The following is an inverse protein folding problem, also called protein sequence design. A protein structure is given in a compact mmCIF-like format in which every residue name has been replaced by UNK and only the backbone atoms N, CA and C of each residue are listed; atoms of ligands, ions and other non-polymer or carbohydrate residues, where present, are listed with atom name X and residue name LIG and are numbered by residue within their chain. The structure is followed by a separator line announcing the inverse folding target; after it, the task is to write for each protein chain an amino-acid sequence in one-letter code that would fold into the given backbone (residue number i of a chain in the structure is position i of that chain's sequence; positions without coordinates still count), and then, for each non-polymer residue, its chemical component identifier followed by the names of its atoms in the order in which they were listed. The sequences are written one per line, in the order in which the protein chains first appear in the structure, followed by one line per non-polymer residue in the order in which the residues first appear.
data_IF_550038048378
#
_entry.id   IF_550038048378
#
_cell.length_a   1.000
_cell.length_b   1.000
_cell.length_c   1.000
_cell.angle_alpha   90.00
_cell.angle_beta   90.00
_cell.angle_gamma   90.00
#
_symmetry.space_group_name_H-M   'P 1'
#
loop_
_entity.id
_entity.type
_entity.pdbx_description
1 polymer ?
#
# COMPACT_ATOMS: atom_id res chain seq x y z
N UNK A 1 -6.08 -16.08 -16.18
CA UNK A 1 -6.48 -14.79 -16.82
C UNK A 1 -5.23 -13.78 -16.81
N UNK A 2 -4.70 -13.82 -15.47
CA UNK A 2 -3.00 -13.05 -15.52
C UNK A 2 -1.98 -13.14 -16.50
N UNK A 3 -1.62 -14.46 -16.66
CA UNK A 3 -1.47 -14.67 -17.93
C UNK A 3 -1.54 -14.67 -19.50
N UNK A 4 -2.80 -14.19 -19.80
CA UNK A 4 -2.80 -13.18 -21.46
C UNK A 4 -2.40 -12.20 -20.93
N UNK A 5 -2.58 -11.34 -19.15
CA UNK A 5 -2.28 -10.09 -19.79
C UNK A 5 -0.61 -9.60 -19.63
N UNK A 6 0.34 -11.02 -18.90
CA UNK A 6 1.41 -11.21 -19.42
C UNK A 6 2.45 -11.26 -20.56
N UNK A 7 1.39 -12.24 -21.69
CA UNK A 7 1.66 -12.19 -22.98
C UNK A 7 1.39 -10.70 -23.74
N UNK A 8 0.44 -10.49 -23.39
CA UNK A 8 0.16 -8.86 -24.37
C UNK A 8 0.93 -7.84 -24.06
N UNK A 9 1.84 -7.82 -22.23
CA UNK A 9 2.99 -6.88 -21.92
C UNK A 9 3.87 -7.03 -22.74
N UNK A 10 4.92 -8.36 -22.52
CA UNK A 10 5.89 -8.94 -22.39
C UNK A 10 5.55 -9.94 -23.70
N UNK A 11 5.25 -10.33 -24.79
CA UNK A 11 4.77 -10.82 -25.68
C UNK A 11 6.72 -11.62 -25.68
N UNK A 12 7.55 -12.03 -26.42
CA UNK A 12 8.45 -12.57 -27.11
C UNK A 12 9.35 -12.95 -26.09
N UNK A 13 9.45 -11.42 -24.88
CA UNK A 13 10.67 -11.41 -23.72
C UNK A 13 9.91 -11.82 -22.53
N UNK A 14 8.56 -12.60 -22.56
CA UNK A 14 8.81 -14.22 -21.61
C UNK A 14 9.07 -15.59 -21.75
N UNK A 15 10.15 -15.45 -20.95
CA UNK A 15 11.35 -17.29 -21.27
C UNK A 15 10.31 -17.91 -20.37
N UNK A 16 9.36 -17.83 -19.42
CA UNK A 16 8.99 -18.43 -18.34
C UNK A 16 8.31 -18.33 -17.93
N UNK A 17 6.89 -18.97 -17.80
CA UNK A 17 5.83 -18.65 -16.45
C UNK A 17 5.65 -20.27 -15.79
N UNK A 18 5.45 -19.88 -14.63
CA UNK A 18 5.08 -20.74 -13.54
C UNK A 18 4.03 -20.61 -12.92
N UNK A 19 2.89 -21.37 -12.98
CA UNK A 19 1.34 -21.53 -12.78
C UNK A 19 1.34 -22.40 -11.38
N UNK A 20 0.82 -21.59 -10.64
CA UNK A 20 0.34 -23.15 -9.67
C UNK A 20 -1.11 -22.43 -9.19
N UNK A 21 -1.59 -23.83 -9.14
CA UNK A 21 -2.98 -23.69 -8.65
C UNK A 21 -3.29 -25.03 -7.54
N UNK A 22 -3.78 -24.97 -6.33
CA UNK A 22 -3.81 -26.02 -5.96
C UNK A 22 -4.98 -27.30 -6.43
N UNK A 23 -5.68 -26.76 -7.38
CA UNK A 23 -6.83 -27.58 -7.89
C UNK A 23 -6.82 -27.78 -8.89
N UNK A 24 -6.58 -29.36 -8.84
CA UNK A 24 -6.64 -29.91 -10.24
C UNK A 24 -7.89 -29.50 -11.37
N UNK A 25 -8.95 -29.68 -11.43
CA UNK A 25 -10.01 -29.34 -12.16
C UNK A 25 -9.46 -27.66 -12.75
N UNK A 26 -9.35 -26.68 -11.92
CA UNK A 26 -8.68 -25.78 -12.30
C UNK A 26 -7.08 -25.36 -13.47
N UNK A 27 -6.20 -26.51 -12.95
CA UNK A 27 -5.30 -26.57 -14.01
C UNK A 27 -5.97 -27.52 -15.22
N UNK A 28 -6.80 -28.30 -15.56
CA UNK A 28 -7.06 -29.12 -16.16
C UNK A 28 -7.96 -27.73 -17.43
N UNK A 29 -9.08 -27.18 -16.54
CA UNK A 29 -10.03 -25.58 -17.46
C UNK A 29 -8.52 -24.85 -18.22
N UNK A 30 -7.54 -24.42 -17.45
CA UNK A 30 -6.34 -23.60 -17.66
C UNK A 30 -5.60 -23.92 -18.67
N UNK A 31 -5.11 -25.55 -18.57
CA UNK A 31 -4.61 -26.11 -19.82
C UNK A 31 -6.05 -26.12 -21.48
N UNK A 32 -6.70 -26.13 -21.27
CA UNK A 32 -7.76 -26.71 -22.05
C UNK A 32 -8.19 -24.82 -22.83
N UNK A 33 -8.47 -24.14 -22.19
CA UNK A 33 -8.18 -22.31 -22.54
C UNK A 33 -6.87 -22.43 -23.39
N UNK A 34 -5.49 -22.83 -23.15
CA UNK A 34 -4.40 -22.55 -24.08
C UNK A 34 -4.71 -23.75 -25.29
N UNK A 35 -5.30 -24.53 -25.25
CA UNK A 35 -5.25 -25.72 -26.25
C UNK A 35 -5.75 -24.96 -27.43
N UNK A 36 -6.95 -24.08 -27.01
CA UNK A 36 -7.50 -23.65 -28.16
C UNK A 36 -7.52 -22.10 -28.26
N UNK A 37 -6.26 -21.80 -28.04
CA UNK A 37 -5.96 -20.15 -28.35
C UNK A 37 -4.70 -20.70 -29.38
N UNK A 38 -4.87 -19.31 -30.68
CA UNK A 38 -3.52 -19.42 -31.19
C UNK A 38 -2.58 -19.00 -31.00
N UNK A 39 -1.90 -18.88 -29.69
CA UNK A 39 -0.81 -19.02 -28.98
C UNK A 39 0.43 -20.22 -28.53
N UNK A 40 1.13 -20.52 -30.02
CA UNK A 40 1.88 -21.46 -29.60
C UNK A 40 2.56 -21.29 -29.57
N UNK A 41 3.46 -20.30 -28.89
CA UNK A 41 4.89 -19.51 -27.98
C UNK A 41 3.96 -19.79 -26.92
N UNK A 42 3.08 -19.64 -26.02
CA UNK A 42 2.96 -19.58 -25.02
C UNK A 42 2.54 -21.26 -24.39
N UNK A 43 2.30 -22.59 -24.85
CA UNK A 43 2.42 -24.02 -24.71
C UNK A 43 4.11 -24.46 -24.40
N UNK A 44 5.26 -23.15 -25.07
CA UNK A 44 6.31 -23.79 -24.67
C UNK A 44 7.08 -23.35 -23.65
N UNK A 45 6.39 -22.15 -22.88
CA UNK A 45 6.69 -21.45 -21.51
C UNK A 45 6.20 -21.71 -20.30
N UNK A 46 4.92 -22.15 -20.86
CA UNK A 46 3.89 -22.07 -19.55
C UNK A 46 4.14 -23.63 -19.04
N UNK A 47 4.63 -23.72 -17.49
CA UNK A 47 4.58 -24.80 -16.55
C UNK A 47 3.73 -24.73 -15.67
N UNK A 48 3.09 -25.66 -15.43
CA UNK A 48 1.47 -25.47 -14.43
C UNK A 48 1.67 -26.67 -13.71
N UNK A 49 1.77 -26.43 -11.69
CA UNK A 49 2.11 -27.09 -11.11
C UNK A 49 0.96 -27.26 -9.78
N UNK A 50 0.42 -28.43 -9.35
CA UNK A 50 -0.34 -28.30 -8.11
C UNK A 50 0.01 -27.49 -6.92
N UNK A 51 1.19 -28.01 -6.41
CA UNK A 51 2.07 -27.30 -5.27
C UNK A 51 3.16 -26.33 -5.39
N UNK A 52 2.96 -25.90 -4.65
CA UNK A 52 4.69 -24.79 -4.57
C UNK A 52 5.56 -25.61 -4.70
N UNK A 53 7.09 -25.61 -5.27
CA UNK A 53 7.64 -26.28 -5.23
C UNK A 53 8.42 -26.31 -3.76
N UNK A 54 8.88 -27.51 -3.26
CA UNK A 54 10.28 -26.91 -1.84
C UNK A 54 11.12 -26.35 -2.12
N UNK A 55 11.94 -26.32 -3.35
CA UNK A 55 12.98 -26.22 -3.55
C UNK A 55 13.22 -24.21 -3.92
N UNK A 56 14.34 -23.86 -3.13
CA UNK A 56 14.12 -22.03 -3.43
C UNK A 56 14.50 -21.45 -5.05
N UNK A 57 15.27 -22.30 -6.08
CA UNK A 57 15.76 -22.63 -6.73
C UNK A 57 14.38 -23.32 -8.16
N UNK A 58 14.50 -22.65 -8.84
CA UNK A 58 14.79 -21.67 -9.35
C UNK A 58 14.14 -20.25 -8.80
N UNK A 59 14.72 -18.97 -8.88
CA UNK A 59 13.85 -17.40 -8.70
C UNK A 59 12.87 -17.01 -10.14
N UNK A 60 12.24 -16.04 -9.78
CA UNK A 60 11.24 -15.48 -10.69
C UNK A 60 11.46 -13.50 -10.71
N UNK A 61 11.48 -13.27 -11.49
CA UNK A 61 11.36 -11.59 -11.72
C UNK A 61 10.09 -11.39 -11.32
N UNK A 62 8.97 -11.08 -11.44
CA UNK A 62 7.56 -11.41 -11.25
C UNK A 62 7.25 -12.36 -10.62
N UNK A 63 6.76 -12.68 -9.05
CA UNK A 63 5.87 -13.50 -8.82
C UNK A 63 4.66 -12.40 -8.06
N UNK A 64 3.35 -13.57 -8.65
CA UNK A 64 1.68 -12.85 -8.50
C UNK A 64 1.38 -13.76 -7.56
N UNK A 65 0.65 -13.14 -6.24
CA UNK A 65 -0.78 -14.33 -5.78
C UNK A 65 -1.99 -13.40 -6.32
N UNK A 66 -2.52 -13.45 -7.30
CA UNK A 66 -3.98 -12.85 -7.36
C UNK A 66 -5.54 -13.74 -7.08
N UNK A 67 -6.00 -12.78 -5.69
CA UNK A 67 -6.88 -13.49 -4.72
C UNK A 67 -6.94 -15.38 -4.52
N UNK A 68 -5.91 -15.43 -3.78
CA UNK A 68 -5.55 -16.54 -3.43
C UNK A 68 -5.42 -16.72 -2.05
N UNK A 69 -5.26 -15.61 -1.29
CA UNK A 69 -4.20 -15.19 -0.11
C UNK A 69 -5.63 -15.97 0.82
N UNK A 70 -6.54 -15.35 0.45
CA UNK A 70 -7.85 -15.50 1.57
C UNK A 70 -8.75 -16.63 1.20
N UNK A 71 -8.14 -17.96 0.17
CA UNK A 71 -8.38 -19.36 0.14
C UNK A 71 -7.56 -20.05 1.02
N UNK A 72 -6.62 -19.43 1.60
CA UNK A 72 -5.95 -20.49 2.70
C UNK A 72 -6.26 -20.76 4.09
N UNK A 73 -6.32 -21.74 4.60
CA UNK A 73 -7.04 -22.03 6.19
C UNK A 73 -6.86 -21.06 7.38
N UNK A 74 -5.56 -20.64 7.67
CA UNK A 74 -5.32 -20.26 8.96
C UNK A 74 -4.32 -19.00 8.08
N UNK A 75 -4.36 -18.54 9.40
CA UNK A 75 -3.16 -16.85 9.49
C UNK A 75 -1.33 -17.43 9.08
N UNK A 76 -1.55 -18.87 9.75
CA UNK A 76 0.26 -19.59 9.85
C UNK A 76 0.14 -20.12 8.00
N UNK A 77 -0.83 -20.25 7.45
CA UNK A 77 -0.23 -21.31 6.13
C UNK A 77 -0.09 -19.78 4.96
N UNK A 78 -1.27 -19.10 5.20
CA UNK A 78 -0.73 -17.88 4.92
C UNK A 78 0.44 -16.88 4.68
N UNK A 79 1.16 -16.67 6.03
CA UNK A 79 2.65 -15.99 6.42
C UNK A 79 3.48 -17.10 5.37
N UNK A 80 3.35 -18.37 5.69
CA UNK A 80 4.13 -19.39 5.19
C UNK A 80 4.05 -18.78 3.77
N UNK A 81 3.06 -18.88 3.14
CA UNK A 81 3.16 -18.91 1.91
C UNK A 81 3.09 -17.90 1.20
N UNK A 82 3.14 -16.92 2.03
CA UNK A 82 3.78 -15.50 1.32
C UNK A 82 5.51 -15.41 1.92
N UNK A 83 6.04 -15.86 3.04
CA UNK A 83 7.18 -16.23 2.94
C UNK A 83 8.21 -17.09 1.48
N UNK A 84 7.06 -18.06 1.14
CA UNK A 84 7.82 -19.32 0.17
C UNK A 84 7.45 -17.91 -1.06
N UNK A 85 6.18 -17.44 -1.38
CA UNK A 85 6.90 -16.74 -2.84
C UNK A 85 7.79 -15.54 -2.37
N UNK A 86 7.71 -14.59 -1.65
CA UNK A 86 8.93 -13.79 -1.34
C UNK A 86 10.65 -14.80 -1.19
N UNK A 87 11.20 -15.49 -1.11
CA UNK A 87 12.03 -16.34 -1.35
C UNK A 87 12.25 -16.69 -2.84
N UNK A 88 10.77 -17.05 -3.53
CA UNK A 88 11.17 -17.04 -5.19
C UNK A 88 11.04 -16.20 -5.61
N UNK A 89 11.07 -14.85 -5.43
CA UNK A 89 10.88 -13.58 -5.80
C UNK A 89 12.32 -13.22 -6.14
N UNK A 90 12.80 -12.84 -7.21
CA UNK A 90 14.12 -11.96 -7.52
C UNK A 90 13.92 -10.57 -7.36
N UNK A 91 12.76 -9.91 -8.16
CA UNK A 91 12.68 -8.32 -8.26
C UNK A 91 11.58 -8.04 -7.83
N UNK A 92 10.51 -8.33 -8.09
CA UNK A 92 8.96 -8.17 -7.94
C UNK A 92 8.18 -9.32 -7.56
N UNK A 93 6.87 -8.85 -6.04
CA UNK A 93 6.40 -9.28 -5.52
C UNK A 93 4.66 -8.71 -5.19
N UNK A 94 4.15 -9.11 -6.12
CA UNK A 94 2.77 -8.56 -6.13
C UNK A 94 1.68 -9.61 -5.40
N UNK A 95 0.87 -8.62 -4.96
CA UNK A 95 -0.16 -9.30 -4.16
C UNK A 95 -1.25 -8.93 -4.09
N UNK A 96 -2.54 -9.24 -4.54
CA UNK A 96 -3.69 -8.79 -5.15
C UNK A 96 -5.03 -9.72 -4.39
N UNK A 97 -5.61 -8.92 -3.70
CA UNK A 97 -7.00 -9.56 -3.59
C UNK A 97 -8.38 -8.90 -3.62
N UNK A 98 -9.18 -8.96 -2.92
CA UNK A 98 -10.58 -8.51 -3.34
C UNK A 98 -10.71 -6.97 -2.39
N UNK A 99 -11.14 -6.07 -2.70
CA UNK A 99 -11.30 -4.94 -2.00
C UNK A 99 -12.65 -4.93 -1.15
N UNK A 100 -12.37 -5.60 -0.61
CA UNK A 100 -13.21 -5.95 0.51
C UNK A 100 -12.51 -5.70 2.17
N UNK A 101 -13.01 -5.47 2.88
CA UNK A 101 -12.18 -5.57 4.35
C UNK A 101 -11.30 -6.67 4.82
N UNK A 102 -12.00 -7.35 4.59
CA UNK A 102 -10.98 -8.75 4.82
C UNK A 102 -9.54 -9.13 3.74
N UNK A 103 -10.00 -8.74 2.33
CA UNK A 103 -8.75 -9.16 1.38
C UNK A 103 -7.86 -7.30 1.87
N UNK A 104 -8.33 -6.24 2.13
CA UNK A 104 -7.39 -5.25 2.84
C UNK A 104 -6.71 -5.88 3.86
N UNK A 105 -7.20 -6.32 4.93
CA UNK A 105 -6.54 -6.68 5.82
C UNK A 105 -5.50 -7.77 5.53
N UNK A 106 -5.64 -8.82 5.23
CA UNK A 106 -4.98 -9.86 4.68
C UNK A 106 -3.56 -9.38 3.97
N UNK A 107 -3.82 -8.29 3.06
CA UNK A 107 -2.91 -7.43 2.10
C UNK A 107 -2.12 -6.57 3.01
N UNK A 108 -2.49 -6.42 4.10
CA UNK A 108 -1.96 -5.69 5.14
C UNK A 108 -1.04 -6.30 5.79
N UNK A 109 -1.54 -7.46 6.18
CA UNK A 109 -0.95 -8.52 7.24
C UNK A 109 0.38 -8.98 6.62
N UNK A 110 0.17 -9.27 5.09
CA UNK A 110 1.38 -9.68 4.14
C UNK A 110 2.43 -8.36 4.18
N UNK A 111 1.75 -7.33 3.84
CA UNK A 111 2.97 -6.33 3.74
C UNK A 111 4.02 -6.31 4.99
N UNK A 112 3.34 -5.82 6.13
CA UNK A 112 3.97 -5.82 7.26
C UNK A 112 4.30 -6.66 7.62
N UNK A 113 4.47 -8.14 7.54
CA UNK A 113 5.08 -9.12 7.66
C UNK A 113 6.43 -9.07 7.08
N UNK A 114 6.10 -8.95 5.26
CA UNK A 114 7.39 -8.78 5.01
C UNK A 114 8.33 -7.85 5.21
N UNK A 115 7.74 -6.35 5.62
CA UNK A 115 8.61 -5.31 5.77
C UNK A 115 9.30 -4.94 6.92
N UNK A 116 8.25 -5.80 8.05
CA UNK A 116 8.67 -5.58 9.65
C UNK A 116 8.94 -6.96 10.43
N UNK A 117 7.75 -8.11 9.70
CA UNK A 117 7.95 -9.19 10.33
C UNK A 117 9.27 -9.73 10.64
N UNK A 118 9.80 -9.99 9.21
CA UNK A 118 10.90 -10.68 9.06
C UNK A 118 12.33 -10.54 9.42
N UNK A 119 12.41 -9.09 9.90
CA UNK A 119 13.45 -8.29 10.95
C UNK A 119 13.61 -8.81 11.98
N UNK A 120 12.74 -9.71 12.79
CA UNK A 120 13.42 -10.72 14.02
C UNK A 120 13.75 -12.17 13.71
N UNK A 121 13.73 -12.52 12.72
CA UNK A 121 13.69 -13.88 12.35
C UNK A 121 14.97 -13.98 11.11
N UNK A 122 15.04 -12.94 10.65
CA UNK A 122 17.18 -13.06 9.68
C UNK A 122 17.30 -11.85 9.76
N UNK A 123 18.84 -11.85 9.80
CA UNK A 123 19.73 -10.70 9.32
C UNK A 123 20.09 -10.86 8.03
N UNK A 124 19.60 -11.51 7.01
CA UNK A 124 20.19 -11.51 5.72
C UNK A 124 19.47 -10.51 5.55
N UNK A 125 20.81 -9.44 4.46
CA UNK A 125 20.09 -8.16 3.88
C UNK A 125 19.40 -8.44 2.49
N UNK A 126 19.51 -9.95 1.80
CA UNK A 126 18.85 -9.72 0.75
C UNK A 126 17.26 -10.20 1.35
N UNK A 127 16.77 -10.68 1.98
CA UNK A 127 15.60 -10.87 2.21
C UNK A 127 14.44 -9.11 2.50
N UNK A 128 15.57 -8.55 2.31
CA UNK A 128 15.15 -6.98 2.50
C UNK A 128 14.31 -6.15 1.37
N UNK A 129 13.19 -5.87 1.38
CA UNK A 129 12.57 -5.14 0.82
C UNK A 129 11.54 -3.86 1.02
N UNK A 130 10.99 -2.79 0.18
CA UNK A 130 10.27 -1.96 -0.04
C UNK A 130 8.87 -2.23 -1.20
N UNK A 131 7.91 -1.40 -0.49
CA UNK A 131 6.96 -0.95 -1.00
C UNK A 131 6.91 -0.08 -2.15
N UNK A 132 6.90 -0.80 -3.89
CA UNK A 132 6.44 0.12 -4.78
C UNK A 132 4.79 0.75 -5.08
N UNK A 133 4.14 0.02 -4.86
CA UNK A 133 2.86 0.45 -5.02
C UNK A 133 2.24 -0.38 -3.73
N UNK A 134 0.52 0.71 -3.78
CA UNK A 134 0.12 1.48 -3.68
C UNK A 134 0.87 2.54 -2.91
N UNK A 135 0.90 2.26 -1.45
CA UNK A 135 1.32 3.13 -0.36
C UNK A 135 2.71 3.73 -0.83
N UNK A 136 3.04 4.96 -0.43
CA UNK A 136 4.29 5.73 -0.82
C UNK A 136 5.22 5.79 0.28
N UNK A 137 5.10 4.77 0.97
CA UNK A 137 5.86 4.74 2.08
C UNK A 137 5.96 2.74 3.17
N UNK A 138 7.11 3.14 3.43
CA UNK A 138 7.02 2.15 4.11
C UNK A 138 6.40 1.41 5.97
N UNK A 139 6.06 2.71 6.30
CA UNK A 139 5.28 2.78 7.80
C UNK A 139 4.20 2.12 7.53
N UNK A 140 3.58 1.67 8.96
CA UNK A 140 2.01 1.08 9.47
C UNK A 140 1.74 1.82 8.26
N UNK A 141 0.09 1.37 7.56
CA UNK A 141 -0.90 2.09 6.62
C UNK A 141 -1.48 2.86 7.82
N UNK A 142 -1.93 3.77 7.58
CA UNK A 142 -2.95 4.59 8.28
C UNK A 142 -4.10 4.54 8.20
N UNK A 143 -4.50 3.81 7.21
CA UNK A 143 -5.90 3.55 7.03
C UNK A 143 -6.88 2.13 8.01
N UNK A 144 -5.55 1.25 8.26
CA UNK A 144 -5.65 0.22 9.41
C UNK A 144 -6.35 0.93 10.63
N UNK A 145 -6.18 1.78 11.08
CA UNK A 145 -6.14 2.88 12.50
C UNK A 145 -7.32 3.26 12.80
N UNK A 146 -7.93 3.72 11.55
CA UNK A 146 -9.40 4.53 11.59
C UNK A 146 -10.19 3.80 12.08
N UNK A 147 -10.84 3.97 12.88
CA UNK A 147 -12.74 4.17 13.71
C UNK A 147 -13.57 4.13 12.32
N UNK A 148 -13.81 5.53 11.51
CA UNK A 148 -14.50 5.65 10.98
C UNK A 148 -14.79 4.87 9.42
N UNK A 149 -15.84 5.27 8.95
CA UNK A 149 -16.92 4.03 7.72
C UNK A 149 -15.82 3.83 6.52
N UNK A 150 -14.52 4.46 6.40
CA UNK A 150 -13.59 4.00 5.51
C UNK A 150 -12.63 3.69 5.49
N UNK A 151 -12.86 2.79 6.02
CA UNK A 151 -11.37 1.62 6.22
C UNK A 151 -10.79 0.95 5.09
N UNK A 152 -11.15 0.80 4.17
CA UNK A 152 -10.50 -0.04 3.22
C UNK A 152 -9.67 0.66 1.94
N UNK A 153 -8.11 0.91 2.32
CA UNK A 153 -7.30 1.09 0.93
C UNK A 153 -7.59 0.02 -0.39
N UNK A 154 -8.18 0.12 -1.21
CA UNK A 154 -8.95 -0.79 -2.53
C UNK A 154 -7.98 0.53 -3.64
N UNK A 155 -8.76 -0.07 -4.72
CA UNK A 155 -8.84 0.28 -5.91
C UNK A 155 -10.15 0.26 -7.38
N UNK A 156 -10.31 0.47 -8.03
CA UNK A 156 -11.44 -0.09 -8.53
C UNK A 156 -11.19 -0.33 -10.14
N UNK A 157 -10.97 -1.10 -11.11
CA UNK A 157 -10.87 -2.15 -12.23
C UNK A 157 -12.32 -1.87 -12.88
N UNK A 158 -12.45 -1.38 -14.11
CA UNK A 158 -14.23 -1.31 -14.79
C UNK A 158 -13.72 -2.74 -15.83
N UNK A 159 -14.43 -3.47 -15.86
CA UNK A 159 -14.34 -4.72 -17.07
C UNK A 159 -15.72 -4.66 -18.18
N UNK A 160 -15.78 -5.33 -18.76
CA UNK A 160 -17.47 -5.25 -19.83
C UNK A 160 -17.43 -6.77 -19.40
N UNK A 161 -18.90 -7.00 -18.89
CA UNK A 161 -19.67 -8.13 -18.72
C UNK A 161 -19.31 -8.71 -19.86
N UNK A 162 -19.26 -10.62 -20.22
CA UNK A 162 -19.52 -11.27 -21.75
C UNK A 162 -20.93 -11.56 -21.44
N UNK A 163 -22.13 -10.96 -21.88
CA UNK A 163 -22.77 -11.39 -22.90
C UNK A 163 -22.86 -10.57 -24.66
N UNK A 164 -24.00 -11.08 -25.18
CA UNK A 164 -24.02 -10.40 -26.37
C UNK A 164 -24.77 -9.50 -26.51
N UNK A 165 -24.49 -8.69 -24.64
CA UNK A 165 -25.06 -7.33 -24.44
C UNK A 165 -23.91 -6.65 -23.61
N UNK A 166 -22.84 -6.28 -23.72
CA UNK A 166 -22.12 -5.96 -23.19
C UNK A 166 -22.21 -4.40 -22.20
N UNK A 167 -22.29 -4.91 -20.43
CA UNK A 167 -22.54 -3.69 -19.66
C UNK A 167 -20.96 -3.58 -19.04
N UNK A 168 -20.46 -2.63 -18.50
CA UNK A 168 -19.45 -2.03 -18.14
C UNK A 168 -19.81 -2.62 -16.06
N UNK A 169 -19.22 -3.07 -15.80
CA UNK A 169 -18.58 -3.56 -14.19
C UNK A 169 -17.99 -2.91 -13.65
N UNK A 170 -17.91 -2.63 -12.47
CA UNK A 170 -16.66 -2.14 -11.99
C UNK A 170 -16.58 -3.57 -10.83
N UNK A 171 -14.87 -3.60 -10.56
CA UNK A 171 -14.63 -4.59 -9.36
C UNK A 171 -14.10 -3.76 -8.33
N UNK A 172 -13.67 -3.69 -6.68
CA UNK A 172 -12.84 -3.53 -6.20
C UNK A 172 -11.90 -3.93 -6.01
N UNK A 173 -10.46 -4.00 -5.56
CA UNK A 173 -9.31 -4.89 -5.59
C UNK A 173 -8.26 -4.14 -4.43
N UNK A 174 -7.72 -4.31 -3.59
CA UNK A 174 -6.62 -4.58 -2.65
C UNK A 174 -5.40 -5.15 -3.05
N UNK A 175 -4.21 -4.51 -3.07
CA UNK A 175 -2.85 -4.81 -3.59
C UNK A 175 -2.23 -4.70 -3.10
N UNK A 176 -0.85 -4.68 -3.07
CA UNK A 176 0.50 -4.41 -2.96
C UNK A 176 1.60 -4.98 -4.05
N UNK A 177 2.37 -3.89 -4.24
CA UNK A 177 3.67 -4.33 -4.91
C UNK A 177 5.06 -4.15 -3.85
N UNK A 178 5.60 -5.40 -3.90
CA UNK A 178 6.80 -5.21 -3.39
C UNK A 178 8.16 -5.12 -4.07
N UNK A 179 9.35 -4.96 -4.08
CA UNK A 179 10.22 -4.89 -4.89
C UNK A 179 11.49 -5.80 -3.55
N UNK A 180 12.10 -6.37 -4.08
CA UNK A 180 13.76 -6.95 -3.50
C UNK A 180 14.50 -5.70 -3.03
N UNK A 181 15.85 -5.79 -2.29
CA UNK A 181 16.47 -5.00 -2.29
C UNK A 181 16.74 -3.68 -1.52
N UNK A 182 16.98 -2.56 -1.78
CA UNK A 182 17.11 -0.85 -1.22
C UNK A 182 15.97 -0.46 -2.37
N UNK A 183 15.61 0.75 -1.82
CA UNK A 183 14.68 1.65 -2.52
C UNK A 183 16.01 2.50 -2.91
N UNK A 184 14.97 3.22 -4.33
CA UNK A 184 16.45 3.87 -5.09
C UNK A 184 16.34 5.31 -4.72
N UNK A 185 17.34 5.81 -4.40
CA UNK A 185 17.75 7.26 -3.56
C UNK A 185 16.93 8.07 -4.30
N UNK A 186 16.70 8.46 -5.60
CA UNK A 186 16.00 9.14 -6.81
C UNK A 186 14.38 8.89 -6.99
N UNK A 187 13.73 7.83 -5.90
CA UNK A 187 12.38 7.73 -6.24
C UNK A 187 11.44 9.03 -5.72
N UNK A 188 10.53 9.52 -6.27
CA UNK A 188 9.67 10.68 -6.01
C UNK A 188 9.17 10.16 -5.23
N UNK A 189 8.82 10.53 -3.79
CA UNK A 189 7.64 9.99 -3.11
C UNK A 189 6.30 10.78 -3.10
N UNK A 190 5.75 10.82 -3.80
CA UNK A 190 4.47 11.61 -4.25
C UNK A 190 3.27 11.13 -3.71
N UNK A 191 2.38 11.65 -2.42
CA UNK A 191 1.51 11.33 -2.39
C UNK A 191 0.39 10.83 -3.10
N UNK A 192 -0.34 9.44 -2.64
CA UNK A 192 -1.46 9.00 -4.14
C UNK A 192 -2.57 8.99 -2.98
N UNK A 193 -3.35 9.55 -4.09
CA UNK A 193 -4.75 9.99 -3.76
C UNK A 193 -5.01 8.38 -3.67
N UNK A 194 -6.04 7.98 -2.66
CA UNK A 194 -6.65 7.26 -1.93
C UNK A 194 -7.96 6.96 -1.96
N UNK A 195 -8.97 8.18 -2.30
CA UNK A 195 -10.26 8.37 -3.09
C UNK A 195 -10.19 9.22 -3.94
N UNK A 196 -11.71 8.54 -4.39
CA UNK A 196 -12.09 9.59 -5.69
C UNK A 196 -12.22 11.32 -5.53
N UNK A 197 -11.42 12.13 -6.15
CA UNK A 197 -11.04 13.52 -6.20
C UNK A 197 -12.78 14.18 -5.99
N UNK A 198 -12.97 14.67 -5.38
CA UNK A 198 -14.46 15.26 -5.12
C UNK A 198 -13.87 16.94 -5.78
N UNK A 199 -14.59 16.89 -7.19
CA UNK A 199 -14.60 17.97 -8.11
C UNK A 199 -15.75 19.13 -7.28
N UNK A 200 -15.34 20.74 -7.34
CA UNK A 200 -16.15 21.51 -7.04
C UNK A 200 -15.95 22.78 -7.94
N UNK A 201 -16.41 23.83 -8.15
CA UNK A 201 -16.60 24.47 -9.23
C UNK A 201 -15.39 25.04 -9.15
N UNK A 202 -15.28 26.11 -7.79
CA UNK A 202 -13.26 26.50 -7.33
C UNK A 202 -12.17 25.82 -6.64
N UNK A 203 -12.75 24.27 -6.64
CA UNK A 203 -11.54 23.94 -5.59
C UNK A 203 -11.95 22.38 -6.16
N UNK A 204 -10.71 21.74 -6.02
CA UNK A 204 -10.29 20.00 -5.98
C UNK A 204 -10.27 18.93 -4.66
N UNK A 205 -10.98 18.57 -3.82
CA UNK A 205 -10.56 18.12 -2.44
C UNK A 205 -9.83 16.44 -3.11
N UNK A 206 -8.66 15.99 -2.80
CA UNK A 206 -8.48 15.07 -2.61
C UNK A 206 -7.50 14.57 -1.28
N UNK A 207 -8.48 12.84 -1.06
CA UNK A 207 -7.79 12.38 0.14
C UNK A 207 -6.42 11.60 -0.83
N UNK A 208 -5.66 11.57 0.31
CA UNK A 208 -4.22 11.46 -0.01
C UNK A 208 -3.43 10.33 1.09
N UNK A 209 -2.68 9.37 1.04
CA UNK A 209 -1.98 8.88 2.02
C UNK A 209 -0.52 9.19 1.38
N UNK A 210 0.24 9.81 2.11
CA UNK A 210 1.70 10.84 2.01
C UNK A 210 3.00 9.78 2.16
N UNK A 211 4.00 10.39 1.88
CA UNK A 211 5.16 9.10 2.31
C UNK A 211 5.64 9.08 3.86
N UNK A 212 4.67 10.08 4.57
CA UNK A 212 4.98 9.90 6.07
C UNK A 212 3.98 8.91 6.49
N UNK A 213 3.67 8.38 5.90
CA UNK A 213 2.44 7.43 6.24
C UNK A 213 1.34 7.72 7.38
N UNK A 214 0.89 9.09 7.16
CA UNK A 214 -0.28 9.72 7.21
C UNK A 214 -1.29 10.16 6.47
N UNK A 215 -2.68 9.82 6.52
CA UNK A 215 -3.75 10.59 5.41
C UNK A 215 -3.94 12.02 5.59
N UNK A 216 -3.67 12.90 4.46
CA UNK A 216 -4.14 13.95 4.25
C UNK A 216 -5.53 14.73 3.15
N UNK A 217 -6.26 15.25 3.82
CA UNK A 217 -6.99 15.96 2.81
C UNK A 217 -6.77 17.43 2.47
N UNK A 218 -6.43 17.75 0.94
CA UNK A 218 -5.94 18.77 0.65
C UNK A 218 -7.28 19.38 -0.70
N UNK A 219 -7.29 20.54 -0.17
CA UNK A 219 -8.42 21.23 -0.96
C UNK A 219 -7.26 22.01 -1.94
N UNK A 220 -7.23 21.58 -2.83
CA UNK A 220 -6.72 22.14 -4.35
C UNK A 220 -7.54 23.73 -4.58
N UNK A 221 -7.05 24.99 -4.80
CA UNK A 221 -8.37 25.89 -5.62
C UNK A 221 -6.31 26.58 -6.65
N UNK A 222 -6.68 27.20 -7.52
CA UNK A 222 -6.18 28.03 -8.19
C UNK A 222 -5.16 29.09 -7.36
N UNK A 223 -5.50 29.72 -6.70
CA UNK A 223 -5.23 31.06 -6.06
C UNK A 223 -4.17 30.28 -4.44
N UNK A 224 -4.20 29.46 -3.86
CA UNK A 224 -3.43 28.58 -2.55
C UNK A 224 -2.40 28.34 -3.48
N UNK A 225 -2.34 27.50 -4.90
CA UNK A 225 -1.72 26.65 -5.39
C UNK A 225 -1.41 26.57 -6.42
N UNK A 226 -1.48 27.58 -7.21
CA UNK A 226 -1.47 28.03 -8.71
C UNK A 226 -1.82 27.35 -9.77
N UNK A 227 -2.26 27.09 -10.58
CA UNK A 227 -2.76 26.85 -12.05
C UNK A 227 -2.24 25.93 -12.66
N UNK A 228 -1.30 25.22 -12.24
CA UNK A 228 -0.40 24.15 -12.91
C UNK A 228 -0.89 23.01 -12.01
N UNK A 229 -1.07 23.01 -10.22
CA UNK A 229 -1.16 22.21 -9.66
C UNK A 229 -2.51 21.47 -9.48
N UNK A 230 -3.54 22.98 -9.61
CA UNK A 230 -4.71 22.94 -9.40
C UNK A 230 -5.56 22.20 -10.81
N UNK A 231 -4.82 22.60 -11.63
CA UNK A 231 -5.38 21.32 -12.49
C UNK A 231 -5.17 20.23 -12.61
N UNK A 232 -3.41 19.71 -12.17
CA UNK A 232 -3.05 18.31 -12.12
C UNK A 232 -4.03 17.76 -11.12
N UNK A 233 -4.59 18.03 -10.31
CA UNK A 233 -5.25 17.77 -8.96
C UNK A 233 -6.66 17.50 -9.67
N UNK A 234 -7.59 18.77 -10.25
CA UNK A 234 -8.71 18.73 -10.98
C UNK A 234 -8.58 17.26 -11.91
N UNK A 235 -7.64 17.06 -12.49
CA UNK A 235 -7.30 15.98 -13.43
C UNK A 235 -7.26 14.40 -12.97
N UNK A 236 -6.79 14.68 -11.67
CA UNK A 236 -5.85 13.16 -11.41
C UNK A 236 -7.67 12.26 -10.82
N UNK A 237 -7.49 10.59 -11.16
CA UNK A 237 -8.36 9.58 -10.86
C UNK A 237 -7.80 9.59 -9.44
N UNK A 238 -8.99 8.62 -9.11
CA UNK A 238 -8.46 7.82 -8.06
C UNK A 238 -6.79 6.91 -8.33
N UNK A 239 -6.17 6.53 -7.30
CA UNK A 239 -5.22 6.07 -7.21
C UNK A 239 -4.21 6.61 -7.89
N UNK A 240 -3.95 8.17 -8.69
CA UNK A 240 -2.90 8.61 -8.97
C UNK A 240 -2.17 9.34 -7.98
N UNK A 241 -0.62 9.54 -8.45
CA UNK A 241 0.06 9.92 -7.60
C UNK A 241 0.48 11.61 -7.95
N UNK A 242 0.26 12.26 -7.30
CA UNK A 242 0.05 13.95 -7.12
C UNK A 242 1.40 14.41 -6.69
N UNK A 243 2.11 15.23 -8.24
CA UNK A 243 3.50 15.71 -7.78
C UNK A 243 3.28 16.95 -6.74
N UNK A 244 3.26 17.04 -5.58
CA UNK A 244 2.84 17.44 -4.34
C UNK A 244 3.83 17.40 -3.30
N UNK A 245 4.42 18.33 -2.73
CA UNK A 245 4.73 18.23 -1.26
C UNK A 245 3.87 19.03 -0.01
N UNK A 246 3.11 17.71 0.67
CA UNK A 246 1.73 18.19 1.74
C UNK A 246 3.00 18.52 2.59
N UNK A 247 2.56 19.76 3.54
CA UNK A 247 3.62 20.00 4.78
C UNK A 247 2.58 19.01 5.47
N UNK A 248 2.86 18.19 6.04
CA UNK A 248 1.68 17.72 6.98
C UNK A 248 1.60 18.35 8.23
N UNK A 249 -0.11 19.07 8.53
CA UNK A 249 -0.24 19.71 9.30
C UNK A 249 -0.23 19.42 10.81
N UNK A 250 1.24 19.54 11.40
CA UNK A 250 0.59 19.26 12.52
C UNK A 250 -0.30 19.75 13.50
N UNK A 251 -1.29 19.32 14.39
CA UNK A 251 -2.08 19.51 15.01
C UNK A 251 -1.87 20.27 16.00
N UNK A 252 -0.41 21.93 16.03
CA UNK A 252 -0.41 22.69 16.86
C UNK A 252 -1.82 23.75 16.93
N UNK A 253 -2.67 23.04 18.19
CA UNK A 253 -3.51 24.15 18.65
C UNK A 253 -3.27 24.59 19.85
N UNK A 254 -3.14 25.35 20.19
CA UNK A 254 -3.11 26.42 21.45
C UNK A 254 -1.62 26.22 21.68
N UNK A 255 -1.07 27.97 21.19
CA UNK A 255 -1.43 28.88 21.94
C UNK A 255 -1.05 30.37 21.15
N UNK A 256 -1.69 30.96 20.55
CA UNK A 256 -0.90 32.50 20.42
C UNK A 256 -2.39 33.46 20.17
N UNK A 257 -3.60 34.62 21.34
CA UNK A 257 -3.72 35.47 21.15
C UNK A 257 -3.40 36.14 22.88
N UNK A 258 -2.88 37.12 22.78
CA UNK A 258 -2.76 38.12 22.06
C UNK A 258 -1.55 39.05 22.68
N UNK A 259 -0.80 39.63 22.30
CA UNK A 259 0.24 40.88 22.78
C UNK A 259 -0.76 42.19 21.94
N UNK A 260 -0.87 43.26 23.32
CA UNK A 260 -0.61 44.53 23.18
C UNK A 260 -1.39 45.07 24.24
N UNK A 261 -1.67 45.58 25.42
CA UNK A 261 -0.27 47.12 25.65
C UNK A 261 -0.87 47.51 26.74
N UNK A 262 -0.16 48.64 28.15
CA UNK A 262 -0.12 49.12 28.46
C UNK A 262 0.40 49.44 29.70
N UNK A 263 1.51 49.91 30.03
CA UNK A 263 1.74 51.05 31.34
C UNK A 263 0.76 50.88 32.33
N UNK A 264 1.44 50.81 33.86
CA UNK A 264 2.13 51.93 34.95
C UNK A 264 2.57 51.18 35.93
N UNK A 265 3.57 51.33 36.64
CA UNK A 265 3.65 52.20 38.24
C UNK A 265 3.46 50.83 39.01
N UNK A 266 4.27 50.65 39.64
CA UNK A 266 4.92 51.23 40.76
C UNK A 266 5.08 50.24 42.27
N UNK A 267 6.23 50.17 42.60
CA UNK A 267 6.74 50.44 44.29
C UNK A 267 6.27 48.86 44.99
N UNK A 268 7.76 48.65 45.27
CA UNK A 268 7.46 48.22 46.70
C UNK A 268 6.99 47.27 47.76
N UNK A 269 8.47 46.89 48.24
CA UNK A 269 8.05 46.28 49.59
C UNK A 269 7.82 45.41 49.98
N UNK A 270 8.52 44.19 51.11
CA UNK A 270 8.33 43.19 52.22
C UNK A 270 7.97 41.92 52.23
N UNK A 271 8.13 40.90 52.90
CA UNK A 271 8.96 40.50 54.22
C UNK A 271 8.88 38.76 54.14
N UNK A 272 9.66 38.42 54.37
CA UNK A 272 9.67 36.77 55.19
C UNK A 272 8.71 36.29 55.62
N UNK A 273 8.82 34.65 55.61
CA UNK A 273 9.40 34.08 56.50
C UNK A 273 9.26 32.28 56.29
N UNK A 274 10.29 31.46 56.82
CA UNK A 274 10.25 30.55 57.09
C UNK A 274 9.12 29.10 56.34
N UNK A 275 9.61 28.04 56.31
CA UNK A 275 10.00 27.36 57.33
C UNK A 275 10.42 25.75 56.52
N UNK A 276 12.08 25.31 56.87
CA UNK A 276 12.26 23.80 57.02
C UNK A 276 11.12 22.86 57.45
N UNK A 277 11.64 21.74 56.33
CA UNK A 277 11.95 20.69 57.21
C UNK A 277 11.82 19.08 55.89
N UNK A 278 12.80 18.12 56.52
CA UNK A 278 13.38 17.17 55.82
C UNK A 278 12.43 16.40 56.40
N UNK A 279 12.47 15.32 55.21
CA UNK A 279 12.73 13.75 55.80
C UNK A 279 12.78 13.18 54.43
N UNK A 280 13.97 12.07 54.09
CA UNK A 280 14.16 11.31 53.45
C UNK A 280 13.61 9.67 52.50
N UNK A 281 14.13 9.96 51.20
CA UNK A 281 14.32 8.50 50.83
C UNK A 281 14.39 7.38 51.61
N UNK A 282 13.28 5.95 51.01
CA UNK A 282 14.29 4.90 50.69
C UNK A 282 13.41 4.19 51.17
N UNK A 283 12.45 3.34 49.97
CA UNK A 283 13.00 2.11 49.10
C UNK A 283 12.58 0.87 49.04
N UNK A 284 12.67 -0.17 48.07
CA UNK A 284 12.09 -1.73 48.83
C UNK A 284 10.65 -1.94 49.06
N UNK A 285 9.61 -1.96 47.56
CA UNK A 285 10.14 -3.95 46.91
C UNK A 285 9.13 -3.55 45.74
#
# INVERSE_FOLDING_TARGET
MLFRAADSLWGTSLKEVFAVDTSSHMNDISREMLTHSDRKHLKNVLFQRQFLPMSNTPKYDVVVSSFSLLELPSVGARLETVLNLWTKTEDFLVLIEFGTMAGFQVINEARDFLLWGMKRRSAEPSLKGHVVSPCPHDKRCPMMSRVDDYKVCNFSATYTTYPQKPIAKKEFYSYVILRKGRRPADESHWPRIVRPVLLRHKHAICRMCTPGGNLSEVIFTQHKHGKATFRCAKQSKWGDRLPVTIQDVTNDGETNSEEASQSHEGDTETTSTHSTDQVQNSETK
#
